data_IF_816645158907
#
_entry.id   IF_816645158907
#
_cell.length_a   1.000
_cell.length_b   1.000
_cell.length_c   1.000
_cell.angle_alpha   90.00
_cell.angle_beta   90.00
_cell.angle_gamma   90.00
#
_symmetry.space_group_name_H-M   'P 1'
#
loop_
_entity.id
_entity.type
_entity.pdbx_description
1 polymer ?
#
# COMPACT_ATOMS: atom_id res chain seq x y z
N UNK A 1 -2.60 -16.06 14.35
CA UNK A 1 -3.38 -15.31 13.83
C UNK A 1 -2.01 -14.61 13.46
N UNK A 2 -2.00 -13.82 12.23
CA UNK A 2 -0.93 -13.01 11.65
C UNK A 2 -0.66 -11.66 11.98
N UNK A 3 0.40 -10.76 12.43
CA UNK A 3 0.38 -9.49 12.61
C UNK A 3 0.11 -8.10 11.73
N UNK A 4 -0.48 -7.16 11.76
CA UNK A 4 -0.37 -6.42 11.33
C UNK A 4 1.04 -5.98 11.54
N UNK A 5 2.27 -4.95 10.59
CA UNK A 5 3.39 -4.35 11.13
C UNK A 5 3.20 -2.94 10.94
N UNK A 6 2.70 -2.77 9.60
CA UNK A 6 2.16 -1.23 9.29
C UNK A 6 1.51 -1.02 8.09
N UNK A 7 1.45 0.35 7.83
CA UNK A 7 0.72 1.19 6.38
C UNK A 7 2.08 0.97 5.38
N UNK A 8 1.68 0.34 4.35
CA UNK A 8 2.75 0.66 3.58
C UNK A 8 2.71 1.51 2.21
N UNK A 9 0.96 2.16 1.92
CA UNK A 9 0.73 2.90 0.98
C UNK A 9 -0.53 3.68 1.46
N UNK A 10 -0.53 5.10 1.00
CA UNK A 10 -2.31 5.02 0.53
C UNK A 10 -2.67 5.32 -0.73
N UNK A 11 -3.73 5.37 -1.14
CA UNK A 11 -4.29 5.43 -2.20
C UNK A 11 -5.23 6.47 -2.35
N UNK A 12 -5.03 7.41 -3.20
CA UNK A 12 -5.89 8.55 -3.30
C UNK A 12 -6.55 9.10 -4.50
N UNK A 13 -7.74 9.49 -4.88
CA UNK A 13 -7.94 9.82 -6.19
C UNK A 13 -7.77 11.37 -6.46
N UNK A 14 -7.48 11.74 -7.70
CA UNK A 14 -6.93 12.96 -8.20
C UNK A 14 -7.89 13.16 -9.62
N UNK A 15 -7.81 14.16 -10.28
CA UNK A 15 -8.93 14.53 -11.07
C UNK A 15 -8.19 14.28 -12.58
N UNK A 16 -6.76 14.59 -12.24
CA UNK A 16 -5.62 14.30 -13.24
C UNK A 16 -4.73 13.66 -12.51
N UNK A 17 -3.67 13.67 -13.16
CA UNK A 17 -2.33 13.18 -12.58
C UNK A 17 -1.27 14.00 -12.30
N UNK A 18 -1.09 14.49 -13.45
CA UNK A 18 -0.59 16.20 -13.81
C UNK A 18 -0.88 17.24 -12.63
N UNK A 19 -2.23 17.23 -12.94
CA UNK A 19 -3.02 18.32 -11.66
C UNK A 19 -2.70 17.78 -10.45
N UNK A 20 -2.84 16.29 -9.90
CA UNK A 20 -2.29 16.05 -8.63
C UNK A 20 -1.08 16.26 -8.17
N UNK A 21 0.08 15.73 -9.46
CA UNK A 21 1.22 15.94 -9.28
C UNK A 21 1.75 17.99 -8.60
N UNK A 22 0.55 18.53 -9.62
CA UNK A 22 1.29 19.74 -9.45
C UNK A 22 0.95 20.33 -8.42
N UNK A 23 -0.43 19.94 -7.79
CA UNK A 23 -1.00 20.70 -6.18
C UNK A 23 0.12 19.77 -5.01
N UNK A 24 0.36 18.85 -5.11
CA UNK A 24 0.98 18.13 -3.81
C UNK A 24 2.39 18.65 -3.93
N UNK A 25 3.10 18.88 -5.04
CA UNK A 25 4.30 19.56 -5.63
C UNK A 25 4.31 20.93 -4.79
N UNK A 26 3.57 21.88 -5.00
CA UNK A 26 3.57 23.13 -4.71
C UNK A 26 3.41 22.74 -3.12
N UNK A 27 2.79 22.06 -2.66
CA UNK A 27 2.86 22.04 -0.67
C UNK A 27 4.32 21.33 -0.40
N UNK A 28 4.37 20.61 -0.69
CA UNK A 28 5.60 19.38 -0.70
C UNK A 28 6.94 19.52 -1.66
N UNK A 29 7.94 18.85 -1.55
CA UNK A 29 8.97 18.63 -2.05
C UNK A 29 9.15 16.95 -2.72
N UNK A 30 8.27 16.78 -3.58
CA UNK A 30 7.89 15.19 -4.09
C UNK A 30 9.09 14.95 -5.03
N UNK A 31 9.65 13.82 -4.63
CA UNK A 31 10.08 12.58 -6.16
C UNK A 31 9.00 11.99 -6.13
N UNK A 32 9.11 11.51 -7.67
CA UNK A 32 8.10 10.67 -8.42
C UNK A 32 8.66 9.50 -8.61
N UNK A 33 8.46 8.04 -7.87
CA UNK A 33 8.60 6.92 -7.81
C UNK A 33 8.61 6.27 -9.26
N UNK A 34 7.61 6.50 -9.57
CA UNK A 34 6.93 5.83 -10.76
C UNK A 34 5.72 6.32 -11.73
N UNK A 35 5.52 5.81 -12.40
CA UNK A 35 4.15 6.71 -13.25
C UNK A 35 3.66 5.39 -13.99
N UNK A 36 1.99 4.97 -14.32
CA UNK A 36 1.59 3.88 -14.96
C UNK A 36 0.33 4.50 -15.40
N UNK A 37 -0.02 4.26 -16.88
CA UNK A 37 -1.65 4.64 -17.19
C UNK A 37 -2.33 4.37 -16.07
N UNK A 38 -3.00 5.78 -15.52
CA UNK A 38 -4.13 6.06 -14.89
C UNK A 38 -3.47 6.01 -12.77
N UNK A 39 -2.06 6.14 -12.82
CA UNK A 39 -1.51 5.76 -11.63
C UNK A 39 0.07 6.45 -11.57
N UNK A 40 0.20 7.55 -10.33
CA UNK A 40 1.70 7.99 -9.91
C UNK A 40 1.86 7.88 -8.61
N UNK A 41 3.08 7.12 -8.19
CA UNK A 41 3.74 6.75 -6.91
C UNK A 41 4.71 7.69 -6.55
N UNK A 42 4.02 8.56 -5.43
CA UNK A 42 5.26 9.50 -5.00
C UNK A 42 6.06 8.62 -4.04
N UNK A 43 6.98 9.12 -3.60
CA UNK A 43 8.39 8.18 -2.85
C UNK A 43 7.74 9.13 -1.45
N UNK A 44 8.13 8.50 -0.42
CA UNK A 44 7.97 8.65 0.87
C UNK A 44 9.24 7.78 1.64
N UNK A 45 10.27 7.16 1.04
CA UNK A 45 11.18 6.18 1.78
C UNK A 45 10.82 4.99 1.93
N UNK A 46 10.34 3.85 2.40
CA UNK A 46 10.09 3.15 2.65
C UNK A 46 8.36 2.86 2.19
N UNK A 47 7.57 3.97 2.26
CA UNK A 47 6.41 4.51 2.05
C UNK A 47 5.90 4.64 0.75
N UNK A 48 4.73 4.95 0.23
CA UNK A 48 4.34 5.80 -0.79
C UNK A 48 3.02 6.75 -0.84
N UNK A 49 2.61 7.11 -1.60
CA UNK A 49 1.18 7.91 -1.77
C UNK A 49 1.25 7.94 -3.31
N UNK A 50 0.24 7.00 -3.63
CA UNK A 50 -0.60 6.40 -4.71
C UNK A 50 -1.43 7.42 -5.04
N UNK A 51 -1.04 8.26 -6.29
CA UNK A 51 -2.06 9.14 -6.74
C UNK A 51 -3.30 8.39 -8.25
N UNK A 52 -4.53 8.29 -7.73
CA UNK A 52 -4.97 7.35 -9.14
C UNK A 52 -5.85 8.36 -9.36
N UNK A 53 -5.43 8.59 -11.18
CA UNK A 53 -6.37 9.44 -12.01
C UNK A 53 -8.33 8.64 -12.04
N UNK A 54 -9.18 9.85 -11.55
CA UNK A 54 -10.57 9.58 -12.23
C UNK A 54 -11.26 9.38 -12.28
N UNK A 55 -11.77 8.10 -13.49
CA UNK A 55 -12.14 8.08 -14.85
C UNK A 55 -13.49 8.67 -14.53
N UNK A 56 -13.86 9.49 -15.87
CA UNK A 56 -15.49 9.95 -15.97
C UNK A 56 -16.45 8.90 -16.14
N UNK A 57 -16.47 7.57 -16.08
CA UNK A 57 -17.38 6.61 -15.36
C UNK A 57 -17.85 6.28 -14.53
N UNK A 58 -17.28 7.46 -13.31
CA UNK A 58 -17.51 6.85 -11.97
C UNK A 58 -18.75 8.13 -11.63
N UNK A 59 -20.07 7.67 -11.46
CA UNK A 59 -20.88 8.26 -10.68
C UNK A 59 -20.34 8.65 -9.19
N UNK A 60 -20.50 9.79 -8.32
CA UNK A 60 -20.15 10.61 -7.03
C UNK A 60 -20.37 9.54 -6.10
N UNK A 61 -21.23 8.60 -6.14
CA UNK A 61 -22.36 7.64 -5.34
C UNK A 61 -21.57 6.71 -5.35
N UNK A 62 -20.75 6.22 -6.41
CA UNK A 62 -19.82 4.67 -5.98
C UNK A 62 -18.98 4.92 -5.08
N UNK A 63 -18.47 3.92 -4.10
CA UNK A 63 -17.51 3.83 -3.00
C UNK A 63 -15.89 3.83 -4.23
N UNK A 64 -15.25 4.51 -3.63
CA UNK A 64 -14.07 5.07 -4.62
C UNK A 64 -13.33 3.71 -4.58
N UNK A 65 -13.40 3.01 -5.33
CA UNK A 65 -12.81 1.87 -6.35
C UNK A 65 -11.09 1.76 -5.76
N UNK A 66 -10.44 2.81 -5.86
CA UNK A 66 -9.53 3.30 -6.19
C UNK A 66 -8.39 3.61 -4.43
N UNK A 67 -9.36 4.39 -3.67
CA UNK A 67 -9.34 4.70 -2.45
C UNK A 67 -9.21 3.28 -1.38
N UNK A 68 -7.51 3.24 -1.22
CA UNK A 68 -7.42 2.12 -0.48
C UNK A 68 -5.86 2.42 0.56
N UNK A 69 -5.85 1.56 1.60
CA UNK A 69 -4.53 1.80 1.98
C UNK A 69 -4.25 0.17 2.64
N UNK A 70 -2.73 -0.18 2.23
CA UNK A 70 -1.94 -1.08 2.47
C UNK A 70 -1.74 -1.31 3.88
N UNK A 71 -2.37 -2.57 4.39
CA UNK A 71 -1.79 -2.97 5.76
C UNK A 71 -0.40 -4.12 5.59
N UNK A 72 0.47 -3.73 6.31
CA UNK A 72 1.74 -4.76 6.35
C UNK A 72 1.90 -5.71 7.50
N UNK A 73 1.74 -6.74 7.21
CA UNK A 73 1.37 -8.18 7.67
C UNK A 73 2.59 -8.86 7.91
N UNK A 74 2.91 -10.07 8.94
CA UNK A 74 4.12 -11.14 8.71
C UNK A 74 3.48 -12.40 7.94
N UNK A 75 2.62 -12.50 7.41
CA UNK A 75 2.03 -13.92 6.80
C UNK A 75 0.38 -13.39 6.18
N UNK A 76 0.64 -13.03 4.89
CA UNK A 76 -0.73 -12.56 4.48
C UNK A 76 -1.52 -13.85 3.69
N UNK A 77 -1.39 -15.09 3.85
CA UNK A 77 -1.44 -16.08 3.52
C UNK A 77 -2.99 -16.45 4.73
N UNK A 78 -2.33 -16.40 5.86
CA UNK A 78 -3.08 -16.24 7.27
C UNK A 78 -4.08 -15.45 7.22
N UNK A 79 -3.91 -14.21 6.95
CA UNK A 79 -4.76 -12.82 6.84
C UNK A 79 -6.05 -12.98 5.82
N UNK A 80 -5.50 -13.62 4.58
CA UNK A 80 -6.38 -13.77 3.36
C UNK A 80 -7.48 -15.07 3.64
N UNK A 81 -6.96 -16.03 4.54
CA UNK A 81 -7.65 -17.04 5.14
C UNK A 81 -8.78 -16.51 5.86
N UNK A 82 -8.45 -16.44 6.92
CA UNK A 82 -9.10 -15.15 8.17
C UNK A 82 -10.14 -14.64 7.51
N UNK A 83 -9.90 -13.86 6.58
CA UNK A 83 -10.83 -13.17 5.87
C UNK A 83 -11.82 -13.90 5.35
N UNK A 84 -11.53 -14.79 4.48
CA UNK A 84 -12.42 -15.71 3.89
C UNK A 84 -13.41 -16.62 4.38
N UNK A 85 -12.88 -17.35 5.55
CA UNK A 85 -13.68 -17.62 7.18
C UNK A 85 -14.34 -16.30 7.67
N UNK A 86 -14.06 -14.92 7.64
CA UNK A 86 -15.12 -14.20 8.31
C UNK A 86 -16.20 -14.29 6.68
N UNK A 87 -16.07 -14.48 5.97
CA UNK A 87 -17.34 -14.14 5.08
C UNK A 87 -17.20 -13.19 3.83
N UNK A 88 -15.62 -12.43 3.84
CA UNK A 88 -15.41 -11.55 3.33
C UNK A 88 -14.39 -12.17 2.22
N UNK A 89 -15.24 -11.62 0.72
CA UNK A 89 -14.84 -12.05 -0.80
C UNK A 89 -13.06 -11.40 -1.02
N UNK A 90 -12.41 -12.29 -1.48
CA UNK A 90 -11.20 -11.84 -1.82
C UNK A 90 -11.23 -11.00 -3.50
N UNK A 91 -10.70 -9.54 -3.37
CA UNK A 91 -10.56 -9.68 -4.86
C UNK A 91 -8.83 -9.07 -5.21
N UNK A 92 -8.68 -9.14 -6.39
CA UNK A 92 -7.00 -8.76 -6.96
C UNK A 92 -5.91 -9.25 -5.81
N UNK A 93 -6.52 -10.77 -5.86
CA UNK A 93 -5.71 -11.37 -5.09
C UNK A 93 -5.10 -11.12 -3.34
N UNK A 94 -5.56 -10.20 -3.48
CA UNK A 94 -4.63 -9.61 -1.74
C UNK A 94 -5.58 -8.59 -0.80
N UNK A 95 -6.73 -8.31 -1.47
CA UNK A 95 -7.32 -7.28 -1.20
C UNK A 95 -8.70 -7.99 -1.24
N UNK A 96 -9.78 -6.76 0.23
CA UNK A 96 -11.28 -7.19 0.81
C UNK A 96 -11.65 -5.92 0.77
N UNK A 97 -13.05 -5.96 1.04
CA UNK A 97 -14.01 -4.97 1.72
C UNK A 97 -14.06 -5.20 3.15
N UNK A 98 -14.08 -4.33 3.71
CA UNK A 98 -14.45 -4.80 5.28
C UNK A 98 -16.00 -5.01 5.22
N UNK A 99 -16.96 -4.92 6.49
CA UNK A 99 -18.39 -4.90 6.84
C UNK A 99 -19.09 -3.52 6.41
N UNK A 100 -17.50 -2.55 6.41
CA UNK A 100 -18.21 -1.25 6.35
C UNK A 100 -17.99 -0.59 4.78
N UNK A 101 -17.31 -1.20 4.32
CA UNK A 101 -16.91 -0.81 2.65
C UNK A 101 -15.73 -0.44 2.29
N UNK A 102 -14.53 -0.44 3.46
CA UNK A 102 -13.51 0.31 3.41
C UNK A 102 -12.78 -0.89 2.89
N UNK A 103 -11.31 -0.49 2.03
CA UNK A 103 -10.86 -0.84 0.90
C UNK A 103 -9.79 -1.82 1.42
N UNK A 104 -9.48 -2.64 1.85
CA UNK A 104 -7.94 -3.13 2.42
C UNK A 104 -7.21 -3.77 1.66
N UNK A 105 -5.53 -3.71 1.32
CA UNK A 105 -4.34 -4.20 0.58
C UNK A 105 -3.91 -5.00 1.84
N UNK A 106 -3.69 -6.48 1.67
CA UNK A 106 -2.74 -6.94 2.37
C UNK A 106 -1.49 -7.26 1.48
N UNK A 107 -0.51 -6.79 2.34
CA UNK A 107 0.98 -6.86 1.69
C UNK A 107 2.04 -7.43 2.66
N UNK A 108 2.58 -8.77 2.40
CA UNK A 108 3.83 -9.15 3.11
C UNK A 108 4.75 -8.06 3.16
N UNK A 109 5.15 -8.64 4.51
CA UNK A 109 6.36 -7.70 5.24
C UNK A 109 8.08 -8.09 4.22
N UNK A 110 8.13 -9.76 3.48
CA UNK A 110 9.23 -9.73 3.08
C UNK A 110 8.97 -9.32 1.50
N UNK A 111 8.02 -8.79 1.06
CA UNK A 111 7.84 -8.35 -0.45
C UNK A 111 7.97 -7.39 -0.75
N UNK A 112 7.92 -6.02 0.14
CA UNK A 112 8.15 -4.89 -0.03
C UNK A 112 8.70 -3.87 0.47
N UNK A 113 9.67 -3.20 -0.13
CA UNK A 113 10.71 -1.94 0.63
C UNK A 113 10.40 -1.49 1.87
N UNK A 114 9.31 -1.90 2.41
CA UNK A 114 8.25 -1.16 3.91
C UNK A 114 9.46 -1.77 4.79
N UNK A 115 10.23 -1.04 5.63
CA UNK A 115 11.14 -1.69 6.58
C UNK A 115 10.05 -0.68 7.92
N UNK A 116 10.86 -1.91 9.16
CA UNK A 116 10.86 -1.08 10.27
C UNK A 116 12.00 -1.60 11.50
N UNK A 117 12.34 -0.77 12.24
CA UNK A 117 13.39 -0.98 12.90
C UNK A 117 13.88 -2.31 13.54
N UNK A 118 14.63 -2.93 13.64
CA UNK A 118 14.53 -4.20 13.98
C UNK A 118 13.98 -4.39 15.69
N UNK A 119 14.52 -2.97 16.67
CA UNK A 119 14.21 -2.75 18.02
C UNK A 119 12.19 -2.92 17.98
N UNK A 120 12.35 -2.35 17.16
CA UNK A 120 10.46 -2.46 17.14
C UNK A 120 9.48 -3.43 16.76
N UNK A 121 10.63 -4.30 15.60
CA UNK A 121 9.96 -5.93 15.38
C UNK A 121 10.28 -6.83 16.39
N UNK A 122 11.70 -7.12 17.51
CA UNK A 122 11.68 -6.98 18.52
C UNK A 122 10.82 -6.94 19.76
N UNK A 123 10.64 -5.90 19.78
CA UNK A 123 9.54 -5.46 20.59
C UNK A 123 7.98 -5.73 20.49
N UNK A 124 7.52 -6.21 19.38
CA UNK A 124 6.40 -6.59 19.03
C UNK A 124 6.48 -8.35 18.92
N UNK A 125 7.81 -8.72 19.19
CA UNK A 125 7.85 -10.51 18.95
C UNK A 125 7.86 -11.12 17.59
N UNK A 126 8.47 -10.05 16.87
CA UNK A 126 8.48 -10.32 15.67
C UNK A 126 9.96 -10.34 14.90
N UNK A 127 10.24 -11.71 14.36
CA UNK A 127 11.58 -11.97 13.29
C UNK A 127 11.08 -11.79 12.08
N UNK A 128 11.12 -10.80 11.07
CA UNK A 128 10.69 -10.82 9.95
C UNK A 128 11.88 -10.46 8.59
N UNK A 129 12.14 -11.36 7.73
CA UNK A 129 13.47 -11.19 7.12
C UNK A 129 12.92 -10.46 4.82
N UNK A 130 13.09 -9.93 4.43
CA UNK A 130 13.16 -9.94 3.22
C UNK A 130 13.52 -10.26 2.27
N UNK A 131 12.78 -11.01 1.25
CA UNK A 131 13.18 -11.12 -0.48
C UNK A 131 14.60 -10.40 -0.97
N UNK A 132 15.06 -11.46 -1.32
CA UNK A 132 16.36 -10.70 -2.17
C UNK A 132 15.74 -9.51 -3.19
N UNK A 133 14.59 -10.02 -3.81
CA UNK A 133 13.41 -8.78 -4.51
C UNK A 133 13.85 -7.92 -3.75
N UNK A 134 13.35 -7.81 -2.29
CA UNK A 134 12.84 -6.40 -1.64
C UNK A 134 14.12 -5.49 -0.93
N UNK A 135 15.35 -6.66 -0.65
CA UNK A 135 16.65 -6.65 -0.45
C UNK A 135 17.27 -5.76 -1.67
N UNK A 136 16.89 -5.97 -2.82
CA UNK A 136 17.64 -5.00 -4.42
C UNK A 136 17.57 -4.13 -3.89
N UNK A 137 15.81 -3.94 -3.93
CA UNK A 137 14.66 -2.62 -4.25
C UNK A 137 15.38 -1.79 -3.14
N UNK A 138 15.45 -1.87 -2.11
CA UNK A 138 16.41 -0.98 -0.95
C UNK A 138 17.43 -0.61 -1.26
N UNK A 139 18.54 -1.56 -1.53
CA UNK A 139 19.89 -1.30 -1.47
C UNK A 139 20.12 -0.09 -3.28
N UNK A 140 19.13 -0.74 -4.14
CA UNK A 140 18.93 0.45 -5.48
C UNK A 140 18.39 1.77 -5.00
N UNK A 141 17.93 2.20 -3.69
CA UNK A 141 17.49 3.71 -3.64
C UNK A 141 18.32 3.82 -1.95
N UNK A 142 19.36 3.17 -1.84
CA UNK A 142 20.17 3.64 -0.87
C UNK A 142 19.54 3.33 0.90
N UNK A 143 18.55 2.62 1.21
CA UNK A 143 17.64 2.16 1.63
C UNK A 143 17.60 1.02 3.16
N UNK A 144 18.98 0.40 2.73
CA UNK A 144 19.57 -0.70 3.83
C UNK A 144 21.01 0.11 4.31
#
# INVERSE_FOLDING_TARGET
MARAVGINHIAIEVGSLDEGLAFYGSLFELELRSRIPGMAFVDMGDQFLALAQRTEQRSAREPDAERHFGLVVDDRAVVLAAAREAGVEIFGGNSFRDPWGNHVQIVEYGDVQFTKAPEILRGMGLELEKTDKARRELRDRGLD
#
